data_IF_256285647140
#
_entry.id   IF_256285647140
#
_cell.length_a   1.000
_cell.length_b   1.000
_cell.length_c   1.000
_cell.angle_alpha   90.00
_cell.angle_beta   90.00
_cell.angle_gamma   90.00
#
_symmetry.space_group_name_H-M   'P 1'
#
loop_
_entity.id
_entity.type
_entity.pdbx_description
1 polymer ?
#
# COMPACT_ATOMS: atom_id res chain seq x y z
N UNK A 1 31.44 -18.83 -4.89
CA UNK A 1 30.39 -17.97 -5.39
C UNK A 1 29.13 -17.87 -4.83
N UNK A 2 28.18 -17.26 -4.17
CA UNK A 2 27.09 -17.06 -3.83
C UNK A 2 26.82 -16.73 -4.88
N UNK A 3 25.69 -17.22 -4.87
CA UNK A 3 24.38 -17.16 -6.58
C UNK A 3 23.98 -16.30 -6.28
N UNK A 4 24.78 -15.09 -7.69
CA UNK A 4 24.28 -14.09 -8.12
C UNK A 4 22.70 -14.02 -8.73
N UNK A 5 22.14 -15.10 -8.85
CA UNK A 5 20.54 -15.39 -9.49
C UNK A 5 19.84 -15.17 -8.52
N UNK A 6 19.78 -15.31 -7.10
CA UNK A 6 19.06 -15.78 -5.74
C UNK A 6 19.00 -13.86 -5.36
N UNK A 7 19.82 -13.55 -5.13
CA UNK A 7 19.97 -12.23 -4.69
C UNK A 7 19.15 -11.15 -5.97
N UNK A 8 19.36 -11.60 -7.03
CA UNK A 8 18.74 -10.59 -8.68
C UNK A 8 17.16 -10.55 -8.42
N UNK A 9 16.74 -12.20 -7.85
CA UNK A 9 15.18 -12.49 -8.06
C UNK A 9 14.41 -12.05 -6.78
N UNK A 10 15.51 -11.32 -5.40
CA UNK A 10 14.73 -10.41 -4.38
C UNK A 10 13.98 -9.30 -4.77
N UNK A 11 12.79 -8.53 -4.39
CA UNK A 11 12.48 -7.36 -4.42
C UNK A 11 11.86 -7.17 -2.86
N UNK A 12 12.05 -6.22 -2.56
CA UNK A 12 11.84 -5.87 -1.06
C UNK A 12 11.52 -4.79 -1.26
N UNK A 13 10.07 -4.18 -0.64
CA UNK A 13 9.52 -3.04 -0.50
C UNK A 13 8.68 -2.73 0.69
N UNK A 14 8.08 -1.66 1.52
CA UNK A 14 8.04 -1.18 2.21
C UNK A 14 5.94 -0.50 1.97
N UNK A 15 5.34 -1.03 2.71
CA UNK A 15 4.05 -0.36 2.72
C UNK A 15 3.88 0.95 3.78
N UNK A 16 3.82 2.19 3.93
CA UNK A 16 3.81 2.94 4.30
C UNK A 16 2.16 3.91 4.19
N UNK A 17 1.91 4.50 5.12
CA UNK A 17 -0.02 5.03 5.19
C UNK A 17 0.07 5.95 6.30
N UNK A 18 -0.68 6.65 6.06
CA UNK A 18 -1.52 7.58 6.53
C UNK A 18 -2.22 6.37 7.74
N UNK A 19 -2.77 6.30 9.37
CA UNK A 19 -3.78 5.70 9.44
C UNK A 19 -4.88 5.54 9.09
N UNK A 20 -5.48 4.47 8.94
CA UNK A 20 -7.33 4.65 8.14
C UNK A 20 -6.83 4.31 6.66
N UNK A 21 -5.76 4.59 5.77
CA UNK A 21 -5.80 4.53 4.31
C UNK A 21 -5.83 3.72 3.78
N UNK A 22 -5.80 2.47 4.80
CA UNK A 22 -6.18 1.04 4.19
C UNK A 22 -4.90 0.17 3.42
N UNK A 23 -3.44 0.49 4.54
CA UNK A 23 -2.35 -0.36 4.84
C UNK A 23 -2.96 -1.56 4.79
N UNK A 24 -3.06 -2.40 5.70
CA UNK A 24 -3.56 -3.37 6.07
C UNK A 24 -4.66 -4.24 5.31
N UNK A 25 -5.38 -3.86 4.75
CA UNK A 25 -5.93 -4.10 3.06
C UNK A 25 -5.61 -4.32 2.15
N UNK A 26 -4.38 -3.40 1.49
CA UNK A 26 -3.21 -4.02 0.38
C UNK A 26 -2.42 -5.32 0.68
N UNK A 27 -2.10 -4.90 2.03
CA UNK A 27 -1.00 -5.97 2.23
C UNK A 27 -1.99 -7.56 2.39
N UNK A 28 -2.96 -7.09 2.82
CA UNK A 28 -3.67 -8.47 2.37
C UNK A 28 -4.07 -9.17 1.11
N UNK A 29 -4.55 -8.48 0.72
CA UNK A 29 -4.64 -8.41 -0.93
C UNK A 29 -3.32 -9.02 -1.60
N UNK A 30 -2.33 -8.32 -1.64
CA UNK A 30 -1.23 -8.54 -2.09
C UNK A 30 -0.42 -10.18 -1.86
N UNK A 31 -0.56 -10.77 -0.30
CA UNK A 31 -0.85 -12.05 0.09
C UNK A 31 -1.76 -12.81 -0.85
N UNK A 32 -2.79 -12.17 -0.55
CA UNK A 32 -3.55 -12.87 -1.66
C UNK A 32 -3.43 -13.51 -3.00
N UNK A 33 -3.02 -12.39 -3.48
CA UNK A 33 -2.55 -12.21 -4.74
C UNK A 33 -1.07 -13.46 -5.13
N UNK A 34 -0.38 -13.42 -4.03
CA UNK A 34 1.10 -14.18 -4.12
C UNK A 34 0.42 -15.65 -3.43
N UNK A 35 -0.83 -15.98 -3.37
CA UNK A 35 -1.33 -17.58 -2.88
C UNK A 35 -1.15 -17.66 -1.55
N UNK A 36 -0.35 -17.07 -0.49
CA UNK A 36 -0.03 -17.12 0.53
C UNK A 36 -0.96 -17.47 1.48
N UNK A 37 -2.05 -16.79 1.42
CA UNK A 37 -3.19 -16.73 1.97
C UNK A 37 -4.65 -17.22 1.02
N UNK A 38 -5.87 -17.63 1.32
CA UNK A 38 -6.86 -18.60 0.96
C UNK A 38 -7.86 -17.18 1.16
N UNK A 39 -8.16 -16.62 1.84
CA UNK A 39 -8.66 -15.30 2.15
C UNK A 39 -8.16 -13.87 2.62
N UNK A 40 -8.41 -12.51 2.18
CA UNK A 40 -8.41 -11.54 3.28
C UNK A 40 -8.88 -11.46 4.21
N UNK A 41 -8.36 -11.26 4.95
CA UNK A 41 -9.01 -10.59 6.31
C UNK A 41 -9.45 -8.90 6.17
N UNK A 42 -10.39 -8.82 7.31
CA UNK A 42 -10.61 -7.56 7.47
C UNK A 42 -10.63 -6.81 8.55
N UNK A 43 -9.86 -5.55 8.70
CA UNK A 43 -9.40 -4.74 9.67
C UNK A 43 -10.83 -4.42 10.75
N UNK A 44 -11.84 -3.92 9.94
CA UNK A 44 -13.46 -3.38 10.61
C UNK A 44 -14.34 -4.08 9.97
N UNK A 45 -14.71 -5.00 10.35
CA UNK A 45 -15.85 -6.02 10.05
C UNK A 45 -16.92 -6.49 10.84
N UNK A 46 -17.30 -6.43 11.85
CA UNK A 46 -17.71 -6.92 12.61
C UNK A 46 -18.30 -8.19 12.40
N UNK A 47 -18.92 -8.54 10.91
CA UNK A 47 -19.25 -9.93 9.78
C UNK A 47 -18.36 -10.72 9.81
N UNK A 48 -17.06 -10.63 9.68
CA UNK A 48 -16.19 -11.24 9.16
C UNK A 48 -15.26 -11.47 10.39
N UNK A 49 -15.29 -13.01 11.10
CA UNK A 49 -14.69 -13.80 12.08
C UNK A 49 -13.22 -13.55 12.17
N UNK A 50 -12.54 -13.18 10.49
CA UNK A 50 -10.91 -13.46 10.18
C UNK A 50 -10.23 -12.22 10.18
N UNK A 51 -9.79 -12.02 11.83
CA UNK A 51 -8.56 -10.88 11.57
C UNK A 51 -7.30 -11.52 10.40
N UNK A 52 -6.45 -10.14 10.22
CA UNK A 52 -6.01 -9.46 9.28
C UNK A 52 -4.26 -10.43 9.52
N UNK A 53 -3.80 -10.90 8.85
CA UNK A 53 -2.63 -12.09 8.53
C UNK A 53 -1.46 -11.46 9.21
N UNK A 54 -0.93 -10.00 8.77
CA UNK A 54 -0.33 -8.87 8.97
C UNK A 54 -0.52 -8.80 10.72
N UNK A 55 -1.64 -8.82 11.45
CA UNK A 55 -1.75 -8.39 12.62
C UNK A 55 -1.40 -9.41 13.16
N UNK A 56 -0.45 -9.92 13.87
CA UNK A 56 -0.06 -11.66 14.73
C UNK A 56 0.01 -10.93 16.06
N UNK A 57 0.14 -9.72 16.88
CA UNK A 57 -0.11 -9.46 17.94
C UNK A 57 -1.60 -9.49 18.51
N UNK A 58 -1.23 -10.13 19.89
CA UNK A 58 -2.98 -9.82 20.39
C UNK A 58 -3.74 -8.60 20.43
N UNK A 59 -2.35 -7.41 21.32
CA UNK A 59 -2.62 -6.17 20.69
C UNK A 59 -3.26 -5.20 19.53
N UNK A 60 -2.88 -5.41 18.52
CA UNK A 60 -3.00 -5.48 16.86
C UNK A 60 -4.36 -5.74 16.68
N UNK A 61 -4.93 -6.91 17.57
CA UNK A 61 -5.96 -7.73 16.86
C UNK A 61 -7.30 -6.96 17.55
N UNK A 62 -6.97 -6.25 18.79
CA UNK A 62 -7.84 -5.46 19.69
C UNK A 62 -7.88 -4.41 19.16
N UNK A 63 -6.50 -3.85 18.99
CA UNK A 63 -6.54 -2.22 18.56
C UNK A 63 -7.15 -2.42 16.89
N UNK A 64 -6.86 -3.34 16.02
CA UNK A 64 -7.20 -3.00 14.59
C UNK A 64 -6.28 -2.29 14.41
N UNK A 65 -4.76 -2.02 14.74
CA UNK A 65 -4.05 -1.19 14.31
C UNK A 65 -2.52 -2.08 14.57
N UNK A 66 -1.85 -1.70 13.40
CA UNK A 66 -0.09 -2.89 13.48
C UNK A 66 0.52 -2.01 14.43
N UNK A 67 1.34 -2.24 15.41
CA UNK A 67 2.12 -2.14 16.20
C UNK A 67 3.72 -2.38 16.05
N UNK A 68 3.87 -3.36 15.16
CA UNK A 68 5.13 -3.72 14.99
C UNK A 68 5.13 -3.84 13.38
N UNK A 69 6.64 -4.07 12.72
CA UNK A 69 6.93 -3.83 11.37
C UNK A 69 6.96 -5.08 11.25
N UNK A 70 5.82 -6.41 10.64
CA UNK A 70 5.45 -7.71 10.26
C UNK A 70 6.52 -7.70 7.98
N UNK A 71 7.61 -8.51 8.57
CA UNK A 71 8.00 -9.01 7.31
C UNK A 71 7.12 -10.54 7.00
N UNK A 72 6.59 -10.19 5.32
CA UNK A 72 5.94 -11.33 4.65
C UNK A 72 6.44 -11.46 3.03
N UNK A 73 6.88 -12.92 3.28
CA UNK A 73 7.46 -13.47 1.63
C UNK A 73 6.31 -13.56 0.88
N UNK A 74 6.79 -13.82 -0.60
CA UNK A 74 5.97 -14.63 -1.45
C UNK A 74 6.64 -14.92 -2.60
N UNK A 75 6.58 -16.01 -3.27
CA UNK A 75 7.21 -15.75 -4.90
C UNK A 75 6.03 -15.59 -5.88
N UNK A 76 6.38 -14.94 -6.79
CA UNK A 76 4.80 -13.93 -7.67
C UNK A 76 6.16 -14.18 -9.15
N UNK A 77 5.71 -14.76 -9.92
CA UNK A 77 6.51 -15.37 -11.39
C UNK A 77 8.23 -15.39 -11.11
N UNK A 78 8.96 -15.24 -11.19
CA UNK A 78 10.65 -15.44 -10.73
C UNK A 78 10.77 -14.75 -10.08
N UNK A 79 10.06 -13.67 -9.51
CA UNK A 79 10.50 -13.16 -7.85
C UNK A 79 10.57 -13.24 -6.79
N UNK A 80 11.09 -12.98 -6.05
CA UNK A 80 10.82 -13.59 -4.56
C UNK A 80 10.63 -12.22 -3.76
N UNK A 81 8.66 -12.03 -3.38
CA UNK A 81 8.98 -10.44 -3.12
C UNK A 81 8.63 -10.84 -1.37
N UNK A 82 9.67 -9.76 -0.83
CA UNK A 82 9.84 -9.46 0.36
C UNK A 82 9.18 -8.02 0.77
N UNK A 83 7.73 -8.07 1.65
CA UNK A 83 6.63 -6.77 2.11
C UNK A 83 7.48 -6.84 3.85
N UNK A 84 7.55 -5.25 3.81
CA UNK A 84 7.72 -4.94 4.90
C UNK A 84 6.49 -4.20 5.48
N UNK A 85 5.44 -4.76 6.11
CA UNK A 85 4.60 -3.81 6.50
C UNK A 85 4.79 -3.13 7.97
N UNK A 86 4.51 -1.69 7.87
CA UNK A 86 4.88 -1.07 9.11
C UNK A 86 3.72 -0.11 9.44
N UNK A 87 4.10 -0.02 11.27
CA UNK A 87 2.79 0.64 11.90
C UNK A 87 2.52 1.89 11.19
N UNK A 88 1.16 2.03 11.25
CA UNK A 88 1.08 3.29 10.36
C UNK A 88 0.75 4.34 11.39
N UNK A 89 0.70 4.00 12.77
CA UNK A 89 0.51 5.12 13.90
C UNK A 89 1.94 6.22 13.99
N UNK A 90 1.51 7.52 14.49
CA UNK A 90 2.47 8.51 15.10
C UNK A 90 3.16 8.25 16.33
N UNK A 91 3.27 6.85 16.75
CA UNK A 91 4.03 6.79 17.70
C UNK A 91 4.84 5.55 17.46
N UNK A 92 5.17 5.07 16.22
CA UNK A 92 5.70 4.01 15.61
C UNK A 92 6.88 4.56 14.58
N UNK A 93 7.13 5.95 14.52
CA UNK A 93 7.31 6.52 13.21
C UNK A 93 8.88 6.43 13.24
N UNK A 94 9.80 6.04 14.58
CA UNK A 94 10.91 5.31 14.59
C UNK A 94 11.20 3.89 14.02
N UNK A 95 10.48 3.01 13.93
CA UNK A 95 10.52 1.64 13.32
C UNK A 95 9.85 2.03 12.26
N UNK A 96 9.42 2.88 11.63
CA UNK A 96 8.81 2.96 10.57
C UNK A 96 10.11 3.63 9.65
N UNK A 97 10.99 4.31 10.25
CA UNK A 97 12.39 5.05 9.77
C UNK A 97 13.38 3.78 9.51
N UNK A 98 13.23 3.25 10.67
CA UNK A 98 14.66 1.78 10.49
C UNK A 98 14.14 0.61 9.46
N UNK A 99 12.70 1.01 9.38
CA UNK A 99 12.28 -0.53 8.23
C UNK A 99 12.72 0.52 6.74
N UNK A 100 12.52 1.37 6.08
CA UNK A 100 12.47 2.51 5.19
C UNK A 100 14.08 2.10 4.90
N UNK A 101 15.14 1.86 5.88
CA UNK A 101 16.76 1.56 5.71
C UNK A 101 16.76 0.08 4.82
N UNK A 102 15.84 -1.04 4.81
CA UNK A 102 16.08 -1.89 4.58
C UNK A 102 15.08 -2.55 3.02
N UNK A 103 15.00 -1.94 2.79
CA UNK A 103 13.71 -1.70 0.94
C UNK A 103 14.60 -0.88 -0.10
N UNK A 104 14.48 -1.73 -0.98
CA UNK A 104 14.51 -1.16 -2.15
C UNK A 104 13.78 0.01 -2.87
N UNK A 105 12.46 -0.17 -2.34
CA UNK A 105 11.17 1.07 -2.85
C UNK A 105 10.21 0.49 -1.51
N UNK A 106 9.30 1.93 -2.05
CA UNK A 106 8.32 2.05 -0.93
C UNK A 106 6.80 2.40 -1.61
N UNK A 107 5.86 1.57 -1.13
CA UNK A 107 4.49 2.15 -1.44
C UNK A 107 3.74 2.94 -0.71
N UNK A 108 3.52 4.18 -1.13
CA UNK A 108 2.64 4.99 -0.14
C UNK A 108 0.97 4.92 -0.24
N UNK A 109 0.25 4.37 0.72
CA UNK A 109 -1.11 4.52 0.83
C UNK A 109 -1.63 5.44 0.79
N UNK A 110 -2.34 6.23 0.27
CA UNK A 110 -3.18 7.43 -0.43
C UNK A 110 -5.09 7.37 -0.03
N UNK A 111 -5.52 8.21 1.04
CA UNK A 111 -6.84 7.52 0.65
C UNK A 111 -7.36 9.09 0.17
N UNK A 112 -8.59 8.08 -1.08
CA UNK A 112 -8.81 8.88 -2.16
C UNK A 112 -9.73 10.52 -1.55
N UNK A 113 -10.65 9.99 -0.86
CA UNK A 113 -11.26 11.26 -0.27
C UNK A 113 -10.74 12.34 0.47
N UNK A 114 -9.44 11.93 1.64
CA UNK A 114 -8.60 12.97 2.25
C UNK A 114 -7.39 13.38 1.56
N UNK A 115 -7.06 12.67 0.52
CA UNK A 115 -5.76 12.85 -0.23
C UNK A 115 -4.42 13.10 0.63
N UNK A 116 -3.14 13.99 0.71
CA UNK A 116 -2.26 14.27 1.46
C UNK A 116 -2.57 14.32 2.37
N UNK A 117 -2.21 13.37 3.86
CA UNK A 117 -2.25 13.92 5.52
C UNK A 117 -0.98 14.32 5.27
N UNK A 118 -0.99 14.52 6.71
CA UNK A 118 -0.17 14.83 7.65
C UNK A 118 1.10 13.96 7.53
N UNK A 119 1.08 12.50 7.76
CA UNK A 119 1.77 11.71 8.11
C UNK A 119 2.39 10.99 6.40
N UNK A 120 1.64 11.34 5.62
CA UNK A 120 2.05 11.31 4.34
C UNK A 120 3.43 12.54 3.65
N UNK A 121 3.15 13.53 4.13
CA UNK A 121 4.07 14.75 3.86
C UNK A 121 5.59 14.09 4.40
N UNK A 122 5.72 13.74 5.97
CA UNK A 122 6.69 13.11 6.64
C UNK A 122 7.06 12.06 6.06
N UNK A 123 6.14 10.82 5.49
CA UNK A 123 6.84 9.80 5.43
C UNK A 123 7.38 10.01 3.84
N UNK A 124 6.74 10.63 3.12
CA UNK A 124 7.58 10.77 1.85
C UNK A 124 8.93 12.00 2.12
N UNK A 125 9.35 12.95 2.92
CA UNK A 125 10.50 13.28 3.23
C UNK A 125 11.26 12.30 3.59
N UNK A 126 11.13 11.50 4.41
CA UNK A 126 12.20 10.27 4.38
C UNK A 126 12.24 9.65 3.33
N UNK A 127 11.26 9.52 2.34
CA UNK A 127 11.79 8.71 1.61
C UNK A 127 12.66 9.67 0.45
N UNK A 128 12.81 11.16 0.41
CA UNK A 128 13.24 11.72 -0.66
C UNK A 128 14.86 11.99 0.01
N UNK A 129 15.44 12.10 1.51
CA UNK A 129 16.17 12.22 2.07
C UNK A 129 16.80 10.83 1.42
N UNK A 130 16.68 9.78 1.82
CA UNK A 130 17.22 8.25 1.09
C UNK A 130 17.17 7.83 -0.31
N UNK A 131 16.65 8.92 -1.20
CA UNK A 131 16.30 8.93 -2.27
C UNK A 131 15.67 7.07 -2.90
N UNK A 132 14.95 6.80 -2.36
CA UNK A 132 14.02 5.54 -2.38
C UNK A 132 13.12 5.61 -3.31
N UNK A 133 12.73 4.95 -4.23
CA UNK A 133 11.72 4.79 -5.33
C UNK A 133 10.74 5.03 -4.32
N UNK A 134 9.59 5.22 -5.04
CA UNK A 134 8.38 5.98 -4.13
C UNK A 134 6.94 5.44 -5.15
N UNK A 135 6.06 4.29 -5.29
CA UNK A 135 4.89 4.12 -5.96
C UNK A 135 3.48 4.63 -4.73
N UNK A 136 3.20 5.87 -5.45
CA UNK A 136 1.72 6.17 -4.34
C UNK A 136 0.97 5.11 -4.95
N UNK A 137 -0.39 4.57 -4.31
CA UNK A 137 -1.43 3.71 -3.93
C UNK A 137 -2.58 4.72 -3.96
N UNK A 138 -3.32 5.14 -4.00
CA UNK A 138 -4.09 5.95 -4.26
C UNK A 138 -5.81 4.84 -3.94
N UNK A 139 -5.98 4.53 -2.44
CA UNK A 139 -6.86 3.86 -2.32
C UNK A 139 -8.61 4.10 -2.21
N UNK A 140 -9.19 3.52 -2.19
CA UNK A 140 -11.04 3.66 -1.61
C UNK A 140 -11.47 4.39 -2.49
N UNK A 141 -11.27 4.64 -3.93
CA UNK A 141 -12.13 5.18 -5.01
C UNK A 141 -13.15 4.65 -5.14
N UNK A 142 -13.93 3.57 -4.93
CA UNK A 142 -14.96 3.35 -4.52
C UNK A 142 -16.07 3.74 -3.95
N UNK A 143 -15.14 4.86 -3.28
CA UNK A 143 -16.05 5.31 -2.02
C UNK A 143 -16.12 6.26 -2.63
N UNK A 144 -16.45 8.03 -2.10
CA UNK A 144 -16.83 9.53 -2.26
C UNK A 144 -15.43 9.95 -2.26
N UNK A 145 -15.06 9.90 -3.10
CA UNK A 145 -13.39 10.71 -3.46
C UNK A 145 -13.52 11.93 -4.10
N UNK A 146 -12.04 12.50 -3.78
CA UNK A 146 -11.63 13.93 -4.83
C UNK A 146 -12.01 13.29 -5.88
N UNK A 147 -11.70 14.14 -7.10
CA UNK A 147 -11.40 14.67 -8.66
C UNK A 147 -10.17 13.64 -8.72
N UNK A 148 -9.71 12.23 -9.85
CA UNK A 148 -8.27 12.56 -9.66
C UNK A 148 -7.52 12.93 -10.27
N UNK A 149 -7.84 13.81 -11.18
CA UNK A 149 -7.08 15.52 -11.49
C UNK A 149 -6.14 16.10 -10.46
N UNK A 150 -7.31 16.29 -9.29
CA UNK A 150 -6.95 17.00 -8.03
C UNK A 150 -6.55 16.54 -7.34
N UNK A 151 -6.16 15.39 -7.22
CA UNK A 151 -5.54 14.19 -6.49
C UNK A 151 -3.81 14.23 -7.10
N UNK A 152 -3.93 14.32 -8.22
CA UNK A 152 -3.07 14.36 -9.10
C UNK A 152 -1.91 15.55 -8.34
N UNK A 153 -2.53 16.99 -8.54
CA UNK A 153 -1.90 18.31 -8.62
C UNK A 153 -2.00 18.00 -6.83
N UNK A 154 -2.93 18.64 -6.20
CA UNK A 154 -2.67 17.82 -4.48
C UNK A 154 -1.27 17.01 -4.30
N UNK A 155 -0.85 15.88 -5.22
CA UNK A 155 0.25 14.90 -4.26
C UNK A 155 1.41 15.95 -5.23
N UNK A 156 1.31 16.26 -6.01
CA UNK A 156 2.63 17.21 -7.01
C UNK A 156 2.94 18.59 -5.81
N UNK A 157 1.97 18.92 -5.58
CA UNK A 157 1.91 20.56 -4.78
C UNK A 157 2.62 19.84 -3.17
N UNK A 158 1.84 19.47 -2.50
CA UNK A 158 1.87 18.88 -1.35
C UNK A 158 3.47 17.97 -1.34
N UNK A 159 3.87 16.71 -2.18
CA UNK A 159 4.37 15.64 -1.58
C UNK A 159 5.78 16.63 -2.56
N UNK A 160 5.97 18.00 -3.44
CA UNK A 160 6.72 18.26 -4.19
C UNK A 160 7.60 16.98 -4.98
N UNK A 161 7.09 16.22 -5.76
CA UNK A 161 7.17 15.47 -7.02
C UNK A 161 6.39 15.44 -8.34
N UNK A 162 6.92 14.71 -9.18
CA UNK A 162 6.27 14.95 -10.60
C UNK A 162 5.65 13.46 -10.56
N UNK A 163 4.45 13.33 -10.75
CA UNK A 163 3.33 11.65 -10.85
C UNK A 163 3.26 11.50 -12.36
N UNK A 164 3.49 10.57 -12.65
CA UNK A 164 3.07 9.27 -13.17
C UNK A 164 2.14 8.51 -13.16
N UNK A 165 1.00 8.85 -13.82
CA UNK A 165 0.10 7.49 -13.54
C UNK A 165 0.12 6.18 -14.21
N UNK A 166 0.08 5.48 -13.46
CA UNK A 166 0.53 3.99 -14.00
C UNK A 166 -1.29 3.53 -14.49
N UNK A 167 -2.15 3.63 -13.76
CA UNK A 167 -3.47 3.13 -13.85
C UNK A 167 -4.42 4.36 -13.44
N UNK A 168 -5.69 4.63 -14.01
CA UNK A 168 -6.49 5.13 -13.88
C UNK A 168 -8.03 5.16 -13.40
N UNK A 169 -8.53 5.50 -12.57
CA UNK A 169 -9.78 5.06 -12.56
C UNK A 169 -10.92 4.92 -13.31
N UNK A 170 -11.77 4.09 -13.65
CA UNK A 170 -12.77 4.70 -14.40
C UNK A 170 -13.93 5.00 -13.14
N UNK A 171 -14.19 6.20 -13.68
CA UNK A 171 -15.53 6.39 -12.37
C UNK A 171 -14.97 6.57 -10.90
N UNK A 172 -15.56 7.13 -10.66
CA UNK A 172 -15.54 6.90 -8.42
C UNK A 172 -16.78 6.82 -7.82
N UNK A 173 -16.43 7.13 -6.63
CA UNK A 173 -17.46 6.57 -5.63
C UNK A 173 -18.40 5.44 -5.88
N UNK A 174 -19.73 5.14 -5.60
CA UNK A 174 -20.53 4.37 -5.94
C UNK A 174 -20.67 4.02 -7.79
N UNK A 175 -20.18 4.23 -8.72
CA UNK A 175 -20.02 4.21 -9.64
C UNK A 175 -18.84 3.83 -10.53
N UNK A 176 -18.12 3.26 -9.45
CA UNK A 176 -16.66 2.60 -9.51
C UNK A 176 -16.24 1.45 -10.29
N UNK A 177 -16.27 1.64 -11.59
CA UNK A 177 -16.23 0.13 -11.97
C UNK A 177 -14.97 -0.50 -12.28
N UNK A 178 -13.83 0.08 -12.45
CA UNK A 178 -12.75 -0.47 -12.22
C UNK A 178 -11.79 0.19 -12.42
N UNK A 179 -10.16 -0.46 -12.87
CA UNK A 179 -9.13 0.52 -13.35
C UNK A 179 -8.72 0.60 -14.87
N UNK A 180 -8.33 1.57 -15.77
CA UNK A 180 -7.21 1.09 -16.93
C UNK A 180 -6.01 1.42 -16.75
N UNK A 181 -5.37 0.21 -17.07
CA UNK A 181 -4.22 0.51 -16.56
C UNK A 181 -3.65 0.77 -18.11
N UNK A 182 -2.74 1.93 -17.91
CA UNK A 182 -1.76 3.21 -18.81
C UNK A 182 -0.98 2.19 -19.54
N UNK A 183 0.04 1.80 -18.75
CA UNK A 183 1.02 0.73 -19.19
C UNK A 183 0.80 -0.51 -20.09
N UNK A 184 -0.17 -1.33 -19.47
CA UNK A 184 -0.37 -2.56 -20.33
C UNK A 184 -1.90 -2.19 -21.54
N UNK A 185 -2.20 -1.16 -21.16
CA UNK A 185 -3.22 -0.86 -22.02
C UNK A 185 -4.65 -1.63 -22.02
N UNK A 186 -5.13 -2.07 -20.83
CA UNK A 186 -6.04 -2.89 -20.27
C UNK A 186 -6.71 -2.35 -19.46
N UNK A 187 -8.43 -3.06 -19.27
CA UNK A 187 -9.13 -2.64 -18.60
C UNK A 187 -9.21 -3.44 -17.42
N UNK A 188 -9.19 -3.36 -16.11
CA UNK A 188 -9.19 -4.36 -14.94
C UNK A 188 -10.48 -3.73 -14.72
N UNK A 189 -11.48 -4.82 -14.83
CA UNK A 189 -13.09 -4.09 -14.15
C UNK A 189 -13.03 -4.88 -13.12
N UNK A 190 -14.25 -4.10 -12.22
CA UNK A 190 -14.31 -4.36 -10.54
C UNK A 190 -15.35 -5.21 -10.83
N UNK A 191 -15.80 -6.80 -10.27
CA UNK A 191 -16.81 -7.62 -10.05
C UNK A 191 -17.46 -7.29 -8.82
N UNK A 192 -17.59 -6.28 -8.27
CA UNK A 192 -18.40 -6.12 -7.04
C UNK A 192 -19.13 -5.24 -7.63
N UNK A 193 -18.77 -4.04 -8.50
CA UNK A 193 -19.34 -2.83 -8.56
C UNK A 193 -20.16 -2.95 -10.18
N UNK A 194 -20.25 -3.90 -10.67
CA UNK A 194 -20.97 -3.69 -12.23
C UNK A 194 -21.93 -4.71 -11.51
#
# INVERSE_FOLDING_TARGET
MADNTEIQRRRTFAIIAHPDAGKTSLTEKLLLFGGQIQVAGAVKSNKIKKTATSDWMEIEKQRGISVTTSVMEFDYRDYKINILDTPGHQDFAEDTYRTLTAVDSVIIVVDGAKGVETQTRKLMEVCRMRNTPVIIFINKMDREAKDPFDLLDELEEELHIHVRPLTWPIESGVRFKGVYNIYEHNLNLSLIHI
#
